data_IF_696724536664
#
_entry.id   IF_696724536664
#
_cell.length_a   1.000
_cell.length_b   1.000
_cell.length_c   1.000
_cell.angle_alpha   90.00
_cell.angle_beta   90.00
_cell.angle_gamma   90.00
#
_symmetry.space_group_name_H-M   'P 1'
#
loop_
_entity.id
_entity.type
_entity.pdbx_description
1 polymer ?
#
# COMPACT_ATOMS: atom_id res chain seq x y z
N UNK A 1 -15.42 11.34 4.60
CA UNK A 1 -14.57 11.70 5.34
C UNK A 1 -13.60 12.75 4.62
N UNK A 2 -12.44 12.98 5.87
CA UNK A 2 -11.83 14.11 5.09
C UNK A 2 -10.10 13.68 5.63
N UNK A 3 -9.91 13.04 6.06
CA UNK A 3 -8.48 12.01 6.66
C UNK A 3 -8.22 11.40 5.18
N UNK A 4 -7.40 11.41 4.59
CA UNK A 4 -7.08 11.02 3.45
C UNK A 4 -5.51 10.18 3.21
N UNK A 5 -5.36 9.39 2.31
CA UNK A 5 -3.57 8.78 2.51
C UNK A 5 -3.28 9.71 0.75
N UNK A 6 -2.74 10.58 1.35
CA UNK A 6 -2.42 11.68 -0.13
C UNK A 6 -1.64 11.02 -1.13
N UNK A 7 -0.51 10.32 0.10
CA UNK A 7 0.71 9.16 -1.04
C UNK A 7 0.99 7.76 -0.16
N UNK A 8 0.84 7.05 -1.74
CA UNK A 8 0.71 5.71 -1.14
C UNK A 8 1.92 5.12 -1.06
N UNK A 9 2.26 4.42 -0.23
CA UNK A 9 3.31 3.29 0.20
C UNK A 9 3.98 3.05 -0.84
N UNK A 10 5.46 4.03 -1.13
CA UNK A 10 6.34 3.94 -1.93
C UNK A 10 8.19 4.09 -1.74
N UNK A 11 8.53 3.10 -2.19
CA UNK A 11 10.15 3.15 -1.93
C UNK A 11 10.71 4.09 -2.81
N UNK A 12 11.89 4.99 -2.42
CA UNK A 12 12.55 5.35 -3.76
C UNK A 12 12.94 5.18 -4.31
N UNK A 13 12.60 4.73 -5.38
CA UNK A 13 13.02 3.99 -7.11
C UNK A 13 12.83 4.65 -8.43
N UNK A 14 13.58 3.78 -9.15
CA UNK A 14 13.33 4.51 -10.41
C UNK A 14 11.99 3.92 -11.18
N UNK A 15 11.70 3.07 -11.12
CA UNK A 15 10.87 2.14 -11.47
C UNK A 15 9.58 2.09 -11.44
N UNK A 16 9.46 3.65 -10.44
CA UNK A 16 7.71 3.95 -10.06
C UNK A 16 6.88 2.86 -9.87
N UNK A 17 6.78 1.85 -9.13
CA UNK A 17 6.43 0.62 -8.65
C UNK A 17 5.36 0.90 -7.52
N UNK A 18 4.75 2.04 -6.92
CA UNK A 18 4.08 2.37 -5.64
C UNK A 18 3.14 0.73 -5.11
N UNK A 19 2.92 0.75 -4.16
CA UNK A 19 2.20 -0.18 -3.17
C UNK A 19 3.59 -1.79 -3.65
N UNK A 20 4.43 -1.38 -3.64
CA UNK A 20 4.96 -3.05 -3.82
C UNK A 20 6.43 -2.02 -2.60
N UNK A 21 6.54 -2.55 -1.67
CA UNK A 21 7.34 -2.57 -0.83
C UNK A 21 8.12 -3.41 -0.44
N UNK A 22 9.53 -3.69 -0.27
CA UNK A 22 10.79 -4.19 0.47
C UNK A 22 10.98 -4.48 1.42
N UNK A 23 11.29 -5.94 2.14
CA UNK A 23 11.73 -5.41 3.52
C UNK A 23 12.90 -5.30 3.67
N UNK A 24 13.51 -4.63 4.84
CA UNK A 24 14.55 -3.78 5.45
C UNK A 24 14.66 -2.53 4.22
N UNK A 25 13.73 -2.29 3.46
CA UNK A 25 14.15 -1.14 2.19
C UNK A 25 13.33 0.09 3.09
N UNK A 26 13.89 1.35 3.01
CA UNK A 26 13.09 2.28 3.16
C UNK A 26 11.82 2.77 2.59
N UNK A 27 11.27 3.43 2.65
CA UNK A 27 9.86 3.71 2.16
C UNK A 27 9.31 5.11 2.86
N UNK A 28 7.71 5.64 1.67
CA UNK A 28 7.46 6.75 2.84
C UNK A 28 6.00 6.30 2.30
N UNK A 29 5.19 7.33 3.31
CA UNK A 29 3.74 6.94 2.70
C UNK A 29 2.65 8.36 4.06
N UNK A 30 2.36 9.09 3.10
CA UNK A 30 1.62 10.67 3.56
C UNK A 30 -0.13 10.61 3.77
N UNK A 31 -0.26 10.53 5.10
CA UNK A 31 -1.79 11.34 5.18
C UNK A 31 -2.16 12.65 5.14
N UNK A 32 -3.55 12.98 4.99
CA UNK A 32 -3.36 14.34 5.05
C UNK A 32 -4.95 14.62 5.31
N UNK A 33 -5.38 15.53 6.17
CA UNK A 33 -6.49 15.98 6.44
C UNK A 33 -6.78 17.43 5.81
N UNK A 34 -7.77 16.92 4.84
CA UNK A 34 -7.91 17.67 3.66
C UNK A 34 -9.07 19.45 4.68
N UNK A 35 -10.07 18.88 5.70
CA UNK A 35 -9.56 20.46 6.45
C UNK A 35 -8.98 21.17 7.52
N UNK A 36 -8.89 22.47 7.35
CA UNK A 36 -7.85 22.97 7.89
C UNK A 36 -8.32 23.93 8.88
N UNK A 37 -8.50 23.36 9.95
CA UNK A 37 -8.93 23.54 11.00
C UNK A 37 -7.95 23.19 11.67
N UNK A 38 -7.08 23.97 12.76
CA UNK A 38 -5.83 23.64 13.47
C UNK A 38 -6.14 24.62 15.01
N UNK A 39 -6.08 24.05 16.20
CA UNK A 39 -5.60 24.82 17.33
C UNK A 39 -4.38 24.55 17.72
N UNK A 40 -3.83 25.85 17.65
CA UNK A 40 -2.20 26.10 17.82
C UNK A 40 -1.89 25.32 19.15
N UNK A 41 -2.89 25.36 20.18
CA UNK A 41 -2.34 25.13 21.40
C UNK A 41 -2.35 23.78 22.12
N UNK A 42 -3.22 22.72 20.84
CA UNK A 42 -3.44 21.73 21.26
C UNK A 42 -2.32 20.81 20.02
N UNK A 43 -1.66 19.72 20.96
CA UNK A 43 -0.60 19.21 20.09
C UNK A 43 -0.94 17.76 19.57
N UNK A 44 -1.50 17.79 18.63
CA UNK A 44 -2.19 16.31 18.11
C UNK A 44 -1.09 15.57 17.52
N UNK A 45 -1.82 14.26 17.91
CA UNK A 45 -0.73 13.10 17.63
C UNK A 45 -1.21 11.88 16.65
N UNK A 46 -0.18 11.77 15.32
CA UNK A 46 -0.17 10.89 14.40
C UNK A 46 0.25 9.81 14.02
N UNK A 47 -0.22 8.42 14.42
CA UNK A 47 -0.09 7.19 14.28
C UNK A 47 -0.14 6.58 12.80
N UNK A 48 0.75 5.23 12.54
CA UNK A 48 1.22 4.41 11.87
C UNK A 48 1.30 2.92 11.72
N UNK A 49 0.13 2.45 11.77
CA UNK A 49 0.08 1.08 12.19
C UNK A 49 0.31 -0.39 10.39
N UNK A 50 0.62 -0.94 10.43
CA UNK A 50 0.89 -1.97 9.83
C UNK A 50 -0.57 -3.58 9.79
N UNK A 51 -1.59 -3.53 9.70
CA UNK A 51 -2.28 -4.79 9.28
C UNK A 51 -3.38 -4.41 10.75
N UNK A 52 -3.50 -3.48 11.15
CA UNK A 52 -4.09 -2.99 12.26
C UNK A 52 -5.06 -4.17 12.61
N UNK A 53 -6.34 -4.65 11.84
CA UNK A 53 -6.98 -5.53 11.55
C UNK A 53 -6.82 -6.55 10.44
N UNK A 54 -5.83 -7.61 11.01
CA UNK A 54 -5.73 -8.70 9.77
C UNK A 54 -6.70 -9.43 9.38
N UNK A 55 -6.71 -9.80 8.06
CA UNK A 55 -6.95 -10.77 8.10
C UNK A 55 -6.78 -12.21 8.64
N UNK A 56 -7.71 -13.37 9.08
CA UNK A 56 -8.09 -14.46 9.56
C UNK A 56 -7.11 -15.47 9.28
N UNK A 57 -6.65 -15.25 7.89
CA UNK A 57 -6.23 -16.45 7.37
C UNK A 57 -5.33 -17.02 7.74
N UNK A 58 -4.83 -18.55 7.69
CA UNK A 58 -3.59 -19.02 8.74
C UNK A 58 -2.32 -18.64 7.10
N UNK A 59 -1.52 -18.32 7.99
CA UNK A 59 -0.17 -18.43 7.02
C UNK A 59 -0.12 -16.79 6.65
N UNK A 60 -0.99 -15.68 7.13
CA UNK A 60 -0.80 -14.39 7.02
C UNK A 60 0.62 -13.97 6.97
N UNK A 61 1.39 -12.91 6.88
CA UNK A 61 2.46 -12.75 7.73
C UNK A 61 1.79 -11.71 8.04
N UNK A 62 2.84 -11.52 9.22
CA UNK A 62 3.09 -10.19 9.39
C UNK A 62 4.61 -9.58 9.82
N UNK A 63 4.39 -8.30 10.14
CA UNK A 63 4.88 -7.05 9.95
C UNK A 63 5.37 -5.98 10.90
N UNK A 64 6.25 -5.89 11.25
CA UNK A 64 6.17 -4.70 12.01
C UNK A 64 7.06 -3.32 10.95
N UNK A 65 7.17 -1.86 11.51
CA UNK A 65 6.95 -0.80 10.81
C UNK A 65 8.49 -0.81 11.96
N UNK A 66 9.42 -0.47 11.50
CA UNK A 66 10.50 0.03 12.22
C UNK A 66 10.71 1.39 11.72
N UNK A 67 11.39 1.95 13.01
CA UNK A 67 11.23 3.34 13.27
C UNK A 67 10.24 4.21 13.37
N UNK A 68 10.31 5.51 13.59
CA UNK A 68 9.11 6.26 14.49
C UNK A 68 7.49 6.20 13.75
N UNK A 69 6.55 5.46 14.62
CA UNK A 69 5.95 5.24 13.96
C UNK A 69 4.59 6.24 14.64
N UNK A 70 4.95 7.05 15.41
CA UNK A 70 4.40 8.41 16.03
C UNK A 70 4.92 9.36 14.97
N UNK A 71 4.11 10.61 15.14
CA UNK A 71 4.34 11.77 14.89
C UNK A 71 3.62 13.34 15.71
N UNK A 72 4.48 14.09 16.16
CA UNK A 72 3.54 15.11 17.36
C UNK A 72 3.21 16.08 15.78
N UNK A 73 2.17 16.19 15.38
CA UNK A 73 2.33 17.47 14.39
C UNK A 73 2.29 19.22 15.44
N UNK A 74 3.07 19.92 14.79
CA UNK A 74 3.40 21.04 15.72
C UNK A 74 2.26 22.16 14.61
N UNK A 75 1.25 22.78 15.04
CA UNK A 75 1.01 24.11 13.96
C UNK A 75 2.61 24.98 13.57
N UNK A 76 3.14 24.86 12.60
CA UNK A 76 3.81 25.76 12.57
C UNK A 76 4.38 26.07 10.63
N UNK A 77 4.76 24.77 10.02
CA UNK A 77 5.42 24.89 8.97
C UNK A 77 5.10 25.18 7.56
N UNK A 78 4.15 25.20 7.54
CA UNK A 78 3.25 26.31 6.45
C UNK A 78 1.70 26.28 6.54
N UNK A 79 1.08 27.82 6.75
CA UNK A 79 -0.19 28.08 6.12
C UNK A 79 -1.05 27.48 5.07
N UNK A 80 -0.38 26.88 4.45
CA UNK A 80 -0.43 26.42 3.35
C UNK A 80 -1.22 24.86 3.00
N UNK A 81 -0.21 24.06 3.78
CA UNK A 81 -0.33 22.63 3.55
C UNK A 81 -1.35 21.85 4.45
N UNK A 82 -2.23 22.61 5.19
CA UNK A 82 -2.51 21.99 6.27
C UNK A 82 -2.28 20.82 7.13
N UNK A 83 -3.36 19.83 7.65
CA UNK A 83 -2.65 19.06 8.54
C UNK A 83 -2.07 17.64 7.80
N UNK A 84 -0.77 17.53 7.61
CA UNK A 84 -0.06 16.90 6.87
C UNK A 84 0.98 15.61 7.91
N UNK A 85 0.52 14.77 7.85
CA UNK A 85 0.75 13.14 8.37
C UNK A 85 2.27 12.56 7.65
N UNK A 86 3.11 13.07 7.56
CA UNK A 86 4.48 12.47 6.60
C UNK A 86 5.21 11.84 7.44
N UNK A 87 5.22 10.16 7.30
CA UNK A 87 6.24 9.48 7.23
C UNK A 87 7.20 9.23 6.62
N UNK A 88 8.41 9.57 6.85
CA UNK A 88 9.50 9.13 5.78
C UNK A 88 10.36 8.15 6.66
N UNK A 89 11.48 7.76 5.56
CA UNK A 89 12.49 6.82 6.18
C UNK A 89 11.85 5.25 6.70
N UNK A 90 10.35 5.25 6.75
CA UNK A 90 10.05 3.86 7.75
C UNK A 90 10.36 2.65 6.77
N UNK A 91 10.49 1.48 7.40
CA UNK A 91 11.00 -0.07 7.24
C UNK A 91 10.53 -0.79 7.61
N UNK A 92 9.53 -2.17 6.56
CA UNK A 92 9.42 -3.58 7.19
C UNK A 92 10.86 -4.43 7.45
N UNK A 93 9.89 -5.54 8.62
CA UNK A 93 10.70 -6.30 9.03
C UNK A 93 9.97 -7.56 10.00
N UNK A 94 9.92 -8.45 8.94
CA UNK A 94 8.67 -9.92 9.09
C UNK A 94 8.70 -10.25 10.71
N UNK A 95 7.49 -10.50 11.16
CA UNK A 95 7.97 -11.14 12.42
C UNK A 95 7.84 -12.77 12.37
N UNK A 96 9.20 -13.39 12.59
CA UNK A 96 9.47 -14.49 12.96
C UNK A 96 8.76 -15.41 14.13
N UNK A 97 7.36 -15.73 14.36
CA UNK A 97 6.64 -16.66 14.98
C UNK A 97 7.65 -17.51 15.39
N UNK A 98 8.30 -17.43 16.88
CA UNK A 98 9.31 -18.10 17.44
C UNK A 98 8.59 -19.42 18.49
N UNK A 99 7.51 -19.81 17.74
CA UNK A 99 6.85 -20.85 17.93
C UNK A 99 7.48 -22.67 17.23
N UNK A 100 7.57 -21.89 15.82
CA UNK A 100 8.21 -23.03 14.92
C UNK A 100 9.94 -22.95 15.19
N UNK A 101 9.99 -24.24 16.29
CA UNK A 101 11.61 -24.81 16.91
C UNK A 101 12.25 -24.88 15.30
N UNK A 102 13.51 -25.42 15.69
CA UNK A 102 14.32 -25.93 14.37
C UNK A 102 14.14 -27.25 13.59
N UNK A 103 13.53 -26.76 12.26
CA UNK A 103 13.26 -27.87 11.54
C UNK A 103 12.01 -27.78 10.79
N UNK A 104 11.31 -26.81 10.85
CA UNK A 104 10.46 -26.97 10.16
C UNK A 104 10.35 -25.86 8.57
N UNK A 105 10.55 -26.99 7.94
CA UNK A 105 10.31 -26.53 6.52
C UNK A 105 8.94 -27.27 6.42
N UNK A 106 8.15 -25.55 6.09
CA UNK A 106 6.45 -25.76 5.74
C UNK A 106 5.75 -24.86 6.53
N UNK A 107 5.99 -23.65 7.07
CA UNK A 107 4.99 -23.11 8.24
C UNK A 107 4.65 -21.80 6.72
N UNK A 108 5.44 -22.03 5.67
CA UNK A 108 5.10 -20.89 4.77
C UNK A 108 3.25 -21.03 3.52
N UNK A 109 2.88 -22.12 4.08
CA UNK A 109 1.86 -22.35 2.79
C UNK A 109 0.47 -21.83 3.69
N UNK A 110 0.43 -20.43 3.55
CA UNK A 110 -0.54 -19.51 3.60
C UNK A 110 -1.37 -19.90 2.11
N UNK A 111 -2.81 -20.14 1.58
CA UNK A 111 -3.55 -19.98 0.43
C UNK A 111 -2.80 -19.28 -0.85
N UNK A 112 -2.31 -18.08 0.02
CA UNK A 112 -2.00 -17.40 -1.34
C UNK A 112 -0.42 -17.34 -1.21
N UNK A 113 0.28 -17.59 -2.67
CA UNK A 113 1.89 -16.64 -2.61
C UNK A 113 2.06 -15.80 -2.15
N UNK A 114 2.98 -15.14 -1.77
CA UNK A 114 4.05 -14.62 -1.02
C UNK A 114 3.27 -12.53 -1.57
N UNK A 115 3.77 -12.92 -3.36
CA UNK A 115 3.02 -11.59 -3.85
C UNK A 115 1.53 -11.07 -4.53
N UNK A 116 0.71 -12.04 -3.77
CA UNK A 116 -0.71 -11.83 -3.82
C UNK A 116 -1.36 -11.96 -1.94
N UNK A 117 -0.51 -11.67 -1.33
CA UNK A 117 -0.59 -11.10 -0.13
C UNK A 117 -0.92 -10.02 -0.05
N UNK A 118 -2.04 -9.39 0.32
CA UNK A 118 -2.03 -7.74 0.56
C UNK A 118 -2.19 -7.20 1.60
N UNK A 119 -1.01 -6.30 1.89
CA UNK A 119 -1.18 -5.59 3.24
C UNK A 119 -1.82 -4.34 3.34
N UNK A 120 -2.38 -3.78 4.58
CA UNK A 120 -2.57 -2.30 4.81
C UNK A 120 -1.91 -1.26 5.50
N UNK A 121 -1.66 -0.51 6.07
CA UNK A 121 -1.46 1.03 6.55
C UNK A 121 -2.85 1.95 6.99
N UNK A 122 -2.56 1.72 8.11
CA UNK A 122 -3.23 2.85 8.46
C UNK A 122 -3.31 3.80 9.22
N UNK A 123 -3.54 4.79 9.13
CA UNK A 123 -3.28 6.43 10.02
C UNK A 123 -3.89 6.52 10.51
N UNK A 124 -3.94 6.88 11.87
CA UNK A 124 -4.74 7.51 13.10
C UNK A 124 -4.25 8.97 13.44
N UNK A 125 -4.96 9.87 14.04
CA UNK A 125 -4.61 11.32 14.15
C UNK A 125 -5.46 11.40 15.46
N UNK A 126 -4.84 11.67 16.47
CA UNK A 126 -5.91 12.50 17.88
C UNK A 126 -5.70 14.06 17.52
N UNK A 127 -7.28 14.45 16.82
CA UNK A 127 -7.35 15.35 16.39
C UNK A 127 -8.22 15.97 17.19
N UNK A 128 -7.33 17.30 17.43
CA UNK A 128 -8.36 18.00 18.26
C UNK A 128 -8.46 19.49 18.02
N UNK A 129 -9.55 20.09 18.41
CA UNK A 129 -10.24 21.25 17.74
C UNK A 129 -11.53 22.09 18.61
N UNK A 130 -11.06 23.00 18.94
CA UNK A 130 -12.03 24.42 19.83
C UNK A 130 -12.82 23.12 20.78
N UNK A 131 -12.37 22.63 21.81
CA UNK A 131 -12.52 21.28 22.55
C UNK A 131 -13.02 20.32 22.35
N UNK A 132 -13.27 19.94 21.09
CA UNK A 132 -14.16 18.60 20.41
C UNK A 132 -12.28 17.53 20.27
N UNK A 133 -12.57 16.41 20.54
CA UNK A 133 -11.28 15.50 20.54
C UNK A 133 -11.77 14.07 19.72
N UNK A 134 -11.56 14.39 18.80
CA UNK A 134 -11.90 12.93 17.67
C UNK A 134 -10.53 11.89 17.66
N UNK A 135 -10.66 10.89 16.95
CA UNK A 135 -9.62 10.11 16.73
C UNK A 135 -10.32 9.94 14.91
N UNK A 136 -9.27 10.52 14.76
CA UNK A 136 -9.44 10.05 12.81
C UNK A 136 -8.95 8.74 12.12
N UNK A 137 -9.33 8.03 11.46
CA UNK A 137 -8.71 7.39 10.60
C UNK A 137 -8.53 7.13 9.06
N UNK A 138 -7.33 6.83 8.12
CA UNK A 138 -7.40 6.24 7.32
C UNK A 138 -6.87 5.28 6.71
N UNK A 139 -6.75 4.27 5.39
CA UNK A 139 -5.79 3.72 5.66
C UNK A 139 -5.09 3.76 3.87
N UNK A 140 -3.97 2.90 3.50
CA UNK A 140 -3.64 2.76 2.13
C UNK A 140 -4.30 2.09 1.30
N UNK A 141 -4.14 1.88 -0.08
CA UNK A 141 -4.28 1.03 -0.93
C UNK A 141 -4.18 0.00 -0.34
N UNK A 142 -4.19 -1.64 -0.75
CA UNK A 142 -3.34 -2.67 -0.59
C UNK A 142 -2.44 -2.60 -1.17
N UNK A 143 -0.79 -3.00 -0.66
CA UNK A 143 0.50 -3.24 -1.28
C UNK A 143 0.55 -4.66 -1.00
N UNK A 144 1.77 -5.06 -1.44
CA UNK A 144 2.31 -6.48 -1.42
C UNK A 144 3.88 -6.17 -0.80
N UNK A 145 3.89 -6.98 0.18
CA UNK A 145 5.86 -7.26 0.53
C UNK A 145 6.48 -8.42 0.08
N UNK A 146 7.72 -7.92 -0.23
CA UNK A 146 8.47 -8.78 -1.20
C UNK A 146 9.60 -8.80 -0.04
N UNK A 147 10.82 -9.85 -0.27
CA UNK A 147 11.68 -9.78 0.29
C UNK A 147 13.22 -9.57 -0.64
N UNK A 148 12.69 -9.90 -2.05
CA UNK A 148 13.88 -10.26 -3.26
C UNK A 148 13.22 -9.10 -4.40
N UNK A 149 13.82 -8.62 -5.17
CA UNK A 149 13.84 -7.55 -6.59
C UNK A 149 13.01 -8.72 -7.34
N UNK A 150 13.93 -10.07 -6.93
CA UNK A 150 13.07 -10.96 -8.51
C UNK A 150 11.37 -11.01 -8.16
N UNK A 151 10.79 -11.04 -7.38
CA UNK A 151 9.46 -11.27 -6.95
C UNK A 151 8.83 -9.68 -7.63
N UNK A 152 9.41 -8.50 -7.79
CA UNK A 152 8.98 -7.38 -8.27
C UNK A 152 8.32 -7.24 -9.02
N UNK A 153 8.25 -8.13 -10.52
CA UNK A 153 7.55 -8.58 -11.50
C UNK A 153 5.65 -9.10 -11.44
N UNK A 154 6.22 -10.06 -10.29
CA UNK A 154 4.77 -10.80 -10.41
C UNK A 154 3.48 -9.83 -9.06
N UNK A 155 4.98 -8.94 -7.61
CA UNK A 155 3.68 -8.40 -6.93
C UNK A 155 3.21 -6.88 -7.56
N UNK A 156 3.80 -6.23 -8.78
CA UNK A 156 3.41 -5.54 -9.72
C UNK A 156 2.36 -5.58 -10.55
N UNK A 157 2.43 -7.08 -11.01
CA UNK A 157 1.10 -7.78 -11.88
C UNK A 157 -0.21 -8.04 -10.17
N UNK A 158 0.27 -8.29 -9.53
CA UNK A 158 -0.67 -8.48 -8.44
C UNK A 158 -1.85 -7.06 -7.84
N UNK A 159 -0.60 -5.50 -8.05
CA UNK A 159 -1.29 -4.19 -7.75
C UNK A 159 -2.12 -3.82 -9.07
N UNK A 160 -1.44 -4.37 -9.97
CA UNK A 160 -1.99 -4.01 -11.33
C UNK A 160 -3.77 -4.21 -11.49
N UNK A 161 -3.99 -5.67 -11.13
CA UNK A 161 -4.73 -6.68 -11.04
C UNK A 161 -5.99 -6.12 -9.56
N UNK A 162 -5.67 -5.86 -8.84
CA UNK A 162 -6.33 -5.28 -7.61
C UNK A 162 -7.08 -4.12 -7.92
N UNK A 163 -6.27 -2.85 -8.55
CA UNK A 163 -6.34 -1.54 -8.78
C UNK A 163 -7.50 -1.61 -10.21
N UNK A 164 -7.41 -2.37 -10.79
CA UNK A 164 -8.02 -2.84 -12.03
C UNK A 164 -9.84 -2.92 -11.59
N UNK A 165 -9.69 -4.16 -10.89
CA UNK A 165 -10.93 -5.09 -10.70
C UNK A 165 -11.43 -4.69 -9.55
N UNK A 166 -11.00 -5.01 -8.55
CA UNK A 166 -11.32 -4.64 -6.77
C UNK A 166 -12.61 -3.26 -6.97
N UNK A 167 -13.71 -3.60 -6.40
CA UNK A 167 -14.58 -2.83 -5.76
C UNK A 167 -13.94 -1.93 -4.55
N UNK A 168 -13.64 -2.98 -3.81
CA UNK A 168 -13.62 -2.90 -2.02
C UNK A 168 -11.94 -2.08 -2.23
N UNK A 169 -11.61 -0.78 -1.65
CA UNK A 169 -10.21 -0.48 -2.08
C UNK A 169 -9.62 -0.86 -0.76
N UNK A 170 -9.91 -1.69 -0.16
CA UNK A 170 -9.50 -2.39 0.94
C UNK A 170 -9.73 -4.07 1.54
N UNK A 171 -9.64 -4.41 0.46
CA UNK A 171 -9.73 -5.95 0.40
C UNK A 171 -8.47 -7.36 0.01
N UNK A 172 -8.27 -6.93 1.70
CA UNK A 172 -6.80 -7.87 1.70
C UNK A 172 -7.12 -9.07 1.13
N UNK A 173 -8.50 -10.31 0.90
CA UNK A 173 -8.37 -11.30 0.78
C UNK A 173 -8.90 -11.64 -1.20
N UNK A 174 -8.79 -10.59 -1.54
CA UNK A 174 -8.95 -10.21 -3.09
C UNK A 174 -8.61 -11.22 -3.46
N UNK A 175 -7.44 -11.87 -3.85
CA UNK A 175 -6.58 -12.56 -4.46
C UNK A 175 -7.03 -14.47 -3.97
N UNK A 176 -7.87 -14.50 -2.74
CA UNK A 176 -8.71 -15.52 -2.91
C UNK A 176 -9.72 -16.23 -3.61
N UNK A 177 -10.48 -15.45 -4.20
CA UNK A 177 -11.06 -15.58 -5.40
C UNK A 177 -11.20 -14.61 -6.66
N UNK A 178 -9.61 -14.51 -7.21
CA UNK A 178 -9.77 -12.89 -7.95
C UNK A 178 -10.89 -13.06 -9.53
N UNK A 179 -11.43 -12.22 -9.63
CA UNK A 179 -12.42 -12.17 -10.73
C UNK A 179 -11.19 -11.85 -12.10
N UNK A 180 -12.15 -12.18 -13.41
CA UNK A 180 -11.18 -12.04 -14.43
C UNK A 180 -11.49 -10.56 -15.08
N UNK A 181 -10.08 -10.66 -15.83
CA UNK A 181 -10.08 -9.20 -16.24
C UNK A 181 -10.79 -8.83 -17.46
N UNK A 182 -11.38 -8.05 -17.74
CA UNK A 182 -12.23 -7.84 -19.51
C UNK A 182 -11.00 -7.27 -20.11
N UNK A 183 -10.96 -7.82 -21.41
CA UNK A 183 -9.50 -7.21 -21.93
C UNK A 183 -9.42 -6.02 -22.56
N UNK A 184 -10.91 -5.11 -22.46
CA UNK A 184 -10.70 -3.75 -22.79
C UNK A 184 -9.96 -2.89 -21.26
N UNK A 185 -10.00 -3.37 -20.67
CA UNK A 185 -9.72 -2.82 -19.65
C UNK A 185 -7.74 -2.97 -19.19
N UNK A 186 -7.78 -4.31 -19.83
CA UNK A 186 -6.84 -4.87 -19.23
C UNK A 186 -5.60 -4.33 -20.13
N UNK A 187 -6.10 -4.70 -21.58
CA UNK A 187 -5.34 -3.69 -23.15
C UNK A 187 -5.06 -1.80 -22.44
N UNK A 188 -5.84 -1.39 -21.96
CA UNK A 188 -5.90 0.07 -21.47
C UNK A 188 -4.34 0.05 -20.10
N UNK A 189 -4.93 -0.61 -19.20
CA UNK A 189 -3.87 -0.98 -18.36
C UNK A 189 -2.01 -1.18 -19.11
N UNK A 190 -2.20 -2.48 -19.99
CA UNK A 190 -0.83 -2.78 -20.33
C UNK A 190 -0.68 -1.28 -21.14
N UNK A 191 -0.95 -0.96 -21.83
CA UNK A 191 -0.78 0.31 -22.61
C UNK A 191 0.06 1.76 -21.64
N UNK A 192 -0.65 1.71 -20.35
CA UNK A 192 -0.41 2.74 -19.39
C UNK A 192 1.29 2.42 -19.26
N UNK A 193 1.34 1.01 -18.89
CA UNK A 193 2.77 0.30 -18.06
C UNK A 193 4.09 0.47 -19.64
N UNK A 194 3.83 0.59 -20.42
CA UNK A 194 4.79 1.40 -21.71
C UNK A 194 4.71 2.48 -21.10
N UNK A 195 3.52 3.69 -21.64
CA UNK A 195 3.73 5.20 -21.31
C UNK A 195 4.49 5.58 -20.51
N UNK A 196 4.46 4.79 -19.13
CA UNK A 196 4.73 4.87 -17.67
C UNK A 196 6.55 5.19 -17.61
N UNK A 197 6.94 4.50 -18.84
CA UNK A 197 8.33 4.10 -19.34
C UNK A 197 9.07 4.30 -19.83
N UNK A 198 8.40 4.28 -21.28
CA UNK A 198 9.21 4.73 -22.41
C UNK A 198 8.29 5.81 -23.01
N UNK A 199 7.48 6.56 -22.67
CA UNK A 199 6.77 7.85 -22.92
C UNK A 199 5.59 7.35 -23.94
N UNK A 200 5.43 6.66 -24.48
CA UNK A 200 4.65 5.99 -25.46
C UNK A 200 3.53 4.88 -25.18
N UNK A 201 2.71 4.76 -25.27
CA UNK A 201 1.60 4.11 -25.12
C UNK A 201 1.81 2.27 -26.01
N UNK A 202 1.00 1.62 -26.26
CA UNK A 202 0.53 0.94 -27.43
C UNK A 202 -0.11 1.25 -28.27
N UNK A 203 0.25 0.84 -29.29
CA UNK A 203 -0.55 1.28 -30.70
C UNK A 203 -2.00 0.03 -30.53
N UNK A 204 -2.96 0.51 -31.65
CA UNK A 204 -4.25 -0.74 -31.69
C UNK A 204 -3.57 -2.38 -32.24
N UNK A 205 -2.67 -2.10 -33.22
CA UNK A 205 -1.74 -3.45 -33.94
C UNK A 205 -1.29 -4.19 -32.52
N UNK A 206 -0.62 -3.00 -31.59
CA UNK A 206 0.00 -4.33 -30.30
C UNK A 206 -0.92 -4.94 -29.85
N UNK A 207 -2.06 -4.44 -29.55
CA UNK A 207 -2.81 -4.39 -28.61
C UNK A 207 -3.43 -5.48 -29.45
N UNK A 208 -4.39 -6.01 -30.61
CA UNK A 208 -4.46 -6.92 -30.93
C UNK A 208 -3.49 -8.23 -31.31
N UNK A 209 -2.12 -7.92 -31.42
CA UNK A 209 -1.55 -9.01 -31.35
C UNK A 209 -1.27 -9.78 -29.66
N UNK A 210 -1.38 -8.76 -28.87
CA UNK A 210 -1.28 -9.50 -27.50
C UNK A 210 -2.79 -10.10 -27.31
N UNK A 211 -3.79 -9.80 -28.01
CA UNK A 211 -5.05 -9.88 -27.73
C UNK A 211 -5.16 -11.45 -27.72
N UNK A 212 -4.80 -11.71 -29.22
CA UNK A 212 -4.60 -12.85 -29.74
C UNK A 212 -3.71 -14.23 -29.20
N UNK A 213 -2.44 -13.13 -28.70
CA UNK A 213 -1.45 -14.64 -28.06
C UNK A 213 -2.10 -14.94 -26.47
N UNK A 214 -3.14 -14.25 -25.84
CA UNK A 214 -3.86 -14.54 -24.83
C UNK A 214 -5.00 -15.42 -24.68
N UNK A 215 -5.50 -15.04 -25.76
CA UNK A 215 -7.32 -16.04 -26.20
C UNK A 215 -7.50 -16.68 -27.37
N UNK A 216 -6.58 -16.76 -28.22
CA UNK A 216 -6.17 -16.90 -29.62
C UNK A 216 -6.67 -16.36 -30.58
#
# INVERSE_FOLDING_TARGET
SAFVVEQQPSMPNAYKRPLVLRTATKFSARARLLVRLHDRNHRMEAKIHIDRDPPKIKGFRKFNILTSSSKTLLAGDSPQDGLVCDFQYLTLKEQKDSRSGKGSKGTGEGPLVVTEELHLITFTLAYAYCGLELELETSTLPFVIISNNNQLSSAWASILWFNMLSSDPKEQQFFSAPPPAPWPRLAEVLSWQFESVAERGLSREHLLMLAEKLFG
#
